data_IF_791326918550
#
_entry.id   IF_791326918550
#
_cell.length_a   1.000
_cell.length_b   1.000
_cell.length_c   1.000
_cell.angle_alpha   90.00
_cell.angle_beta   90.00
_cell.angle_gamma   90.00
#
_symmetry.space_group_name_H-M   'P 1'
#
loop_
_entity.id
_entity.type
_entity.pdbx_description
1 polymer ?
#
# COMPACT_ATOMS: atom_id res chain seq x y z
N UNK A 1 15.40 9.18 -43.64
CA UNK A 1 16.71 9.64 -42.53
C UNK A 1 15.44 10.10 -41.41
N UNK A 2 15.71 9.14 -40.51
CA UNK A 2 14.45 9.35 -39.76
C UNK A 2 14.60 10.19 -38.38
N UNK A 3 14.23 11.67 -38.45
CA UNK A 3 14.68 12.50 -37.11
C UNK A 3 14.04 12.26 -35.40
N UNK A 4 14.85 12.59 -34.45
CA UNK A 4 14.90 11.84 -33.40
C UNK A 4 13.55 12.35 -33.00
N UNK A 5 12.88 11.03 -32.31
CA UNK A 5 11.53 11.57 -31.45
C UNK A 5 12.25 12.18 -29.93
N UNK A 6 11.44 13.16 -29.69
CA UNK A 6 12.08 14.22 -28.60
C UNK A 6 11.50 13.12 -27.63
N UNK A 7 11.49 12.49 -26.89
CA UNK A 7 10.93 11.50 -25.50
C UNK A 7 10.82 13.14 -24.00
N UNK A 8 9.85 13.13 -24.31
CA UNK A 8 9.07 14.41 -23.40
C UNK A 8 9.44 14.14 -22.42
N UNK A 9 10.63 15.11 -21.94
CA UNK A 9 11.63 15.42 -20.23
C UNK A 9 10.34 15.67 -19.30
N UNK A 10 9.34 14.72 -18.43
CA UNK A 10 9.19 15.46 -17.44
C UNK A 10 9.86 16.11 -16.51
N UNK A 11 9.62 17.35 -16.59
CA UNK A 11 9.80 18.40 -15.34
C UNK A 11 10.25 17.95 -14.34
N UNK A 12 11.13 17.93 -13.38
CA UNK A 12 11.20 16.98 -11.93
C UNK A 12 10.26 17.55 -11.10
N UNK A 13 8.86 17.79 -11.22
CA UNK A 13 7.88 18.23 -10.12
C UNK A 13 7.37 17.22 -8.36
N UNK A 14 8.00 18.48 -8.12
CA UNK A 14 7.85 17.48 -6.72
C UNK A 14 6.37 16.35 -6.19
N UNK A 15 7.05 15.39 -6.13
CA UNK A 15 5.98 14.05 -5.98
C UNK A 15 5.00 14.46 -4.74
N UNK A 16 3.64 14.96 -4.85
CA UNK A 16 3.05 14.86 -3.44
C UNK A 16 2.54 13.63 -3.14
N UNK A 17 2.78 13.51 -1.78
CA UNK A 17 3.11 12.30 -1.12
C UNK A 17 1.17 11.48 -0.74
N UNK A 18 1.16 10.42 -1.29
CA UNK A 18 0.13 9.94 -0.54
C UNK A 18 -0.30 9.11 0.44
N UNK A 19 -1.22 9.81 0.68
CA UNK A 19 -1.70 8.68 2.54
C UNK A 19 -2.30 7.61 2.44
N UNK A 20 -2.18 6.85 3.04
CA UNK A 20 -3.38 5.83 3.34
C UNK A 20 -3.46 5.83 4.58
N UNK A 21 -4.75 5.03 4.72
CA UNK A 21 -4.83 4.80 6.64
C UNK A 21 -5.63 3.32 7.22
N UNK A 22 -5.40 3.32 8.03
CA UNK A 22 -6.67 2.42 8.41
C UNK A 22 -8.53 2.72 8.28
N UNK A 23 -9.02 1.51 8.34
CA UNK A 23 -10.53 1.66 8.70
C UNK A 23 -10.94 3.24 9.28
N UNK A 24 -10.56 3.07 10.86
CA UNK A 24 -10.60 3.76 11.97
C UNK A 24 -10.34 5.18 11.58
N UNK A 25 -9.20 4.94 10.77
CA UNK A 25 -8.33 6.12 10.84
C UNK A 25 -7.20 6.46 12.14
N UNK A 26 -7.08 5.73 13.23
CA UNK A 26 -6.58 5.54 13.52
C UNK A 26 -4.37 5.15 13.80
N UNK A 27 -4.22 4.68 12.83
CA UNK A 27 -3.11 4.77 11.85
C UNK A 27 -2.79 4.71 10.34
N UNK A 28 -2.06 5.68 10.08
CA UNK A 28 -1.87 5.79 8.77
C UNK A 28 -0.09 5.38 8.02
N UNK A 29 -0.01 5.93 7.14
CA UNK A 29 1.10 5.80 6.41
C UNK A 29 0.89 6.71 5.43
N UNK A 30 2.45 7.48 5.16
CA UNK A 30 2.36 8.33 3.87
C UNK A 30 3.53 7.48 3.32
N UNK A 31 2.99 7.49 1.34
CA UNK A 31 3.67 7.20 0.66
C UNK A 31 4.44 8.25 0.23
N UNK A 32 5.78 8.80 -0.07
CA UNK A 32 6.57 9.66 -0.73
C UNK A 32 8.05 9.53 -1.11
N UNK A 33 7.56 8.42 -2.09
CA UNK A 33 8.50 8.21 -3.67
C UNK A 33 8.97 9.08 -4.13
N UNK A 34 10.84 9.47 -4.40
CA UNK A 34 11.19 10.10 -4.86
C UNK A 34 11.49 9.70 -6.43
N UNK A 35 11.45 8.52 -6.81
CA UNK A 35 11.36 7.78 -8.04
C UNK A 35 10.67 6.57 -8.23
N UNK A 36 10.63 6.16 -9.60
CA UNK A 36 9.91 4.82 -9.65
C UNK A 36 10.57 3.88 -9.19
N UNK A 37 11.36 3.35 -8.97
CA UNK A 37 12.06 2.02 -8.36
C UNK A 37 12.19 2.50 -7.54
N UNK A 38 11.43 3.46 -6.46
CA UNK A 38 11.43 3.08 -4.95
C UNK A 38 9.95 2.41 -4.92
N UNK A 39 9.46 1.96 -5.50
CA UNK A 39 8.14 1.13 -5.75
C UNK A 39 8.78 -0.22 -6.18
N UNK A 40 9.24 -1.08 -5.66
CA UNK A 40 10.21 -2.39 -6.02
C UNK A 40 9.00 -3.34 -6.87
N UNK A 41 8.11 -3.31 -6.23
CA UNK A 41 6.75 -4.63 -6.38
C UNK A 41 5.73 -4.02 -6.57
N UNK A 42 4.77 -4.61 -7.63
CA UNK A 42 3.31 -4.25 -7.37
C UNK A 42 2.50 -5.36 -8.14
N UNK A 43 1.46 -6.21 -7.57
CA UNK A 43 1.37 -7.33 -7.64
C UNK A 43 -0.63 -7.72 -7.67
N UNK A 44 -1.05 -8.57 -7.99
CA UNK A 44 -1.80 -9.31 -7.38
C UNK A 44 -1.35 -10.17 -6.33
N UNK A 45 -1.42 -10.58 -5.03
CA UNK A 45 -1.00 -11.70 -4.44
C UNK A 45 -1.77 -12.35 -4.09
N UNK A 46 -2.22 -14.29 -4.75
CA UNK A 46 -2.88 -14.77 -4.35
C UNK A 46 -2.64 -16.24 -3.35
N UNK A 47 -2.01 -15.95 -2.71
CA UNK A 47 -1.03 -17.03 -1.84
C UNK A 47 -2.18 -17.02 -0.59
N UNK A 48 -2.77 -17.96 -0.18
CA UNK A 48 -3.71 -18.42 1.13
C UNK A 48 -3.50 -17.56 1.87
N UNK A 49 -2.35 -16.92 2.60
CA UNK A 49 -2.17 -16.05 4.07
C UNK A 49 -2.45 -14.79 3.60
N UNK A 50 -2.35 -14.21 2.43
CA UNK A 50 -2.79 -13.15 2.10
C UNK A 50 -4.32 -13.06 1.73
N UNK A 51 -5.00 -13.76 1.09
CA UNK A 51 -6.44 -13.94 1.19
C UNK A 51 -7.20 -13.91 2.66
N UNK A 52 -6.27 -15.10 3.75
CA UNK A 52 -6.68 -15.55 4.38
C UNK A 52 -7.04 -14.08 5.50
N UNK A 53 -5.64 -13.40 5.47
CA UNK A 53 -5.66 -12.17 6.33
C UNK A 53 -6.64 -10.71 6.06
N UNK A 54 -7.16 -10.79 4.82
CA UNK A 54 -7.15 -9.36 3.86
C UNK A 54 -8.50 -9.68 3.87
N UNK A 55 -9.65 -11.27 3.32
CA UNK A 55 -11.09 -11.53 3.63
C UNK A 55 -11.11 -11.61 2.45
N UNK A 56 -10.06 -11.42 1.29
CA UNK A 56 -10.33 -11.21 0.07
C UNK A 56 -9.77 -12.55 -0.98
N UNK A 57 -10.35 -12.93 -2.20
CA UNK A 57 -9.52 -13.69 -3.30
C UNK A 57 -8.18 -13.28 -3.35
N UNK A 58 -7.71 -12.45 -3.50
CA UNK A 58 -6.30 -11.65 -3.91
C UNK A 58 -6.44 -10.28 -3.42
N UNK A 59 -5.05 -10.13 -3.01
CA UNK A 59 -4.11 -8.29 -2.36
C UNK A 59 -4.03 -7.97 -3.06
N UNK A 60 -4.08 -7.01 -3.37
CA UNK A 60 -2.86 -5.84 -4.62
C UNK A 60 -2.31 -5.29 -3.27
N UNK A 61 -0.48 -5.66 -3.50
CA UNK A 61 0.54 -5.48 -3.12
C UNK A 61 1.62 -4.66 -3.57
N UNK A 62 2.13 -3.86 -3.04
CA UNK A 62 2.95 -2.72 -3.24
C UNK A 62 4.27 -2.98 -2.61
N UNK A 63 5.05 -3.26 -2.79
CA UNK A 63 6.36 -3.14 -2.55
C UNK A 63 7.17 -1.92 -1.96
N UNK A 64 7.97 -0.83 -1.31
CA UNK A 64 8.52 -0.20 -1.33
C UNK A 64 10.10 -0.05 -0.45
N UNK A 65 11.13 0.77 -0.74
CA UNK A 65 12.45 1.03 0.07
C UNK A 65 12.01 1.52 0.70
N UNK A 66 12.64 0.96 2.22
CA UNK A 66 12.48 1.73 3.38
C UNK A 66 11.69 3.38 3.43
N UNK A 67 12.78 4.14 2.67
CA UNK A 67 12.68 5.81 2.75
C UNK A 67 11.31 6.01 2.02
N UNK A 68 10.76 5.00 1.33
CA UNK A 68 9.69 5.73 0.64
C UNK A 68 8.28 5.71 1.53
N UNK A 69 8.42 5.72 2.82
CA UNK A 69 6.87 5.04 3.72
C UNK A 69 7.20 5.32 4.96
N UNK A 70 6.61 5.97 5.75
CA UNK A 70 6.60 6.50 7.09
C UNK A 70 4.95 6.44 7.81
N UNK A 71 5.04 5.97 8.46
CA UNK A 71 3.91 5.33 9.69
C UNK A 71 3.50 6.49 10.62
N UNK A 72 2.61 7.01 10.74
CA UNK A 72 1.63 7.89 11.45
C UNK A 72 0.59 7.75 12.26
N UNK A 73 0.99 8.26 13.69
CA UNK A 73 -0.71 7.65 14.32
C UNK A 73 -1.88 8.78 13.88
N UNK A 74 -3.05 8.11 13.98
CA UNK A 74 -4.01 9.58 13.22
C UNK A 74 -4.77 10.12 14.83
N UNK A 75 -5.72 11.38 14.50
CA UNK A 75 -6.48 11.61 15.31
C UNK A 75 -7.55 10.31 15.43
N UNK A 76 -7.84 9.54 16.56
CA UNK A 76 -8.86 8.87 16.79
C UNK A 76 -9.89 9.65 17.10
N UNK A 77 -10.99 9.37 16.18
CA UNK A 77 -12.06 10.37 16.75
C UNK A 77 -12.79 9.54 17.69
N UNK A 78 -12.78 9.55 19.22
CA UNK A 78 -13.31 8.94 20.39
C UNK A 78 -14.44 8.47 19.81
N UNK A 79 -14.92 7.00 19.30
CA UNK A 79 -15.87 6.50 19.63
C UNK A 79 -15.63 5.13 19.90
N UNK A 80 -15.68 5.40 21.29
CA UNK A 80 -15.63 3.73 22.04
C UNK A 80 -16.55 2.49 21.44
N UNK A 81 -15.77 1.88 20.88
CA UNK A 81 -15.84 0.53 20.55
C UNK A 81 -16.13 -0.29 21.60
N UNK A 82 -17.10 -0.90 21.80
CA UNK A 82 -17.25 -1.74 22.65
C UNK A 82 -16.31 -3.23 23.06
N UNK A 83 -15.62 -3.05 24.42
CA UNK A 83 -15.39 -4.48 25.06
C UNK A 83 -14.27 -5.09 23.48
N UNK A 84 -13.23 -4.94 23.60
CA UNK A 84 -11.83 -5.98 23.24
C UNK A 84 -10.72 -5.78 24.09
N UNK A 85 -10.68 -6.13 24.79
CA UNK A 85 -9.93 -6.37 26.36
C UNK A 85 -8.60 -6.74 25.84
N UNK A 86 -6.78 -5.76 25.76
CA UNK A 86 -6.57 -5.68 25.13
C UNK A 86 -5.44 -6.84 25.86
N UNK A 87 -5.44 -7.93 25.15
CA UNK A 87 -4.46 -9.43 26.15
C UNK A 87 -3.19 -8.19 26.03
N UNK A 88 -3.13 -8.01 27.28
CA UNK A 88 -1.96 -7.23 27.40
C UNK A 88 -0.65 -7.91 27.75
N UNK A 89 0.09 -9.04 26.60
CA UNK A 89 0.77 -9.88 26.81
C UNK A 89 2.41 -9.03 26.37
N UNK A 90 3.56 -8.77 27.29
CA UNK A 90 4.73 -8.32 27.66
C UNK A 90 4.74 -6.90 27.30
N UNK A 91 5.40 -6.44 28.46
CA UNK A 91 6.79 -5.24 28.68
C UNK A 91 6.69 -3.83 26.93
N UNK A 92 6.65 -2.68 27.41
CA UNK A 92 7.12 -1.84 26.67
C UNK A 92 7.94 -1.34 26.37
N UNK A 93 9.16 -2.09 26.93
CA UNK A 93 11.02 -2.58 26.42
C UNK A 93 11.34 -2.69 25.57
N UNK A 94 10.80 -3.62 24.65
CA UNK A 94 11.48 -4.08 23.68
C UNK A 94 10.67 -3.37 22.01
N UNK A 95 11.22 -2.88 21.20
CA UNK A 95 10.41 -2.31 19.67
C UNK A 95 9.95 -3.04 19.29
N UNK A 96 9.10 -2.95 18.57
CA UNK A 96 7.59 -3.64 18.19
C UNK A 96 8.85 -4.38 16.69
N UNK A 97 9.35 -4.03 15.84
CA UNK A 97 10.19 -4.15 14.82
C UNK A 97 12.17 -4.05 15.75
N UNK A 98 12.50 -4.69 14.71
CA UNK A 98 13.99 -4.47 15.00
C UNK A 98 14.29 -3.44 14.20
N UNK A 99 14.94 -2.50 15.11
CA UNK A 99 15.62 -1.66 14.27
C UNK A 99 14.80 -0.25 13.65
N UNK A 100 13.05 -0.71 14.28
CA UNK A 100 12.42 0.68 13.92
C UNK A 100 11.82 1.05 15.45
N UNK A 101 12.55 2.01 16.40
CA UNK A 101 11.95 2.40 17.50
C UNK A 101 10.66 3.55 17.59
N UNK A 102 10.42 4.27 16.35
CA UNK A 102 9.44 5.45 16.25
C UNK A 102 8.12 4.69 15.50
N UNK A 103 7.81 3.79 15.43
CA UNK A 103 6.30 3.47 15.31
C UNK A 103 5.19 3.81 16.09
N UNK A 104 4.15 4.41 15.48
CA UNK A 104 3.19 4.51 16.12
C UNK A 104 2.27 3.59 17.14
N UNK A 105 1.96 4.14 17.83
CA UNK A 105 1.34 3.15 19.11
C UNK A 105 -0.15 2.18 18.41
N UNK A 106 -0.36 2.61 17.41
CA UNK A 106 -1.83 2.52 16.94
C UNK A 106 -1.38 1.79 15.66
N UNK A 107 0.24 1.07 16.22
CA UNK A 107 0.77 0.05 14.84
C UNK A 107 0.45 -1.44 15.89
N UNK A 108 0.28 -2.74 15.53
CA UNK A 108 0.68 -3.76 15.96
C UNK A 108 0.70 -4.80 14.95
N UNK A 109 1.96 -5.82 15.28
CA UNK A 109 2.46 -7.14 14.72
C UNK A 109 1.79 -7.94 14.61
N UNK A 110 1.76 -9.13 13.88
CA UNK A 110 0.97 -9.95 13.98
C UNK A 110 1.80 -11.05 12.83
N UNK A 111 1.65 -12.34 13.11
CA UNK A 111 1.64 -13.58 12.07
C UNK A 111 3.27 -12.96 11.88
N UNK A 112 4.53 -12.98 12.91
CA UNK A 112 5.05 -12.44 12.91
C UNK A 112 6.56 -13.90 12.81
N UNK A 113 7.56 -13.75 11.50
CA UNK A 113 8.47 -14.60 11.50
C UNK A 113 9.73 -14.11 11.87
N UNK A 114 10.37 -14.33 13.00
CA UNK A 114 11.89 -13.24 13.55
C UNK A 114 12.38 -13.57 12.21
N UNK A 115 13.44 -12.52 12.03
CA UNK A 115 14.52 -12.37 11.17
C UNK A 115 14.18 -12.25 9.58
N UNK A 116 12.94 -12.67 8.84
CA UNK A 116 12.46 -12.20 7.68
C UNK A 116 10.87 -11.47 7.78
N UNK A 117 10.10 -11.54 8.59
CA UNK A 117 8.83 -10.72 8.14
C UNK A 117 7.98 -10.53 8.87
N UNK A 118 7.23 -9.32 9.63
CA UNK A 118 6.75 -9.01 10.39
C UNK A 118 5.06 -8.71 9.46
N UNK A 119 3.98 -8.93 10.00
CA UNK A 119 2.82 -8.16 9.23
C UNK A 119 2.52 -7.43 10.49
N UNK A 120 1.78 -6.35 9.51
CA UNK A 120 1.25 -4.84 10.03
C UNK A 120 -0.58 -4.94 9.94
N UNK A 121 -1.21 -4.28 11.55
CA UNK A 121 -2.29 -3.79 11.39
C UNK A 121 -2.86 -3.04 12.27
N UNK A 122 -3.78 -2.33 12.07
CA UNK A 122 -3.89 -1.50 13.12
C UNK A 122 -4.50 -1.97 14.63
N UNK A 123 -3.83 -1.58 15.87
CA UNK A 123 -4.36 -2.03 16.99
C UNK A 123 -5.67 -1.63 17.65
N UNK A 124 -6.18 -0.53 16.80
CA UNK A 124 -7.70 -0.44 16.85
C UNK A 124 -8.49 -1.23 16.40
N UNK A 125 -8.43 -1.00 15.04
CA UNK A 125 -9.64 -1.89 14.23
C UNK A 125 -9.34 -3.20 13.87
N UNK A 126 -7.93 -3.32 13.82
CA UNK A 126 -7.17 -4.63 13.32
C UNK A 126 -7.26 -4.39 12.00
N UNK A 127 -7.51 -3.40 10.80
CA UNK A 127 -7.24 -3.61 9.21
C UNK A 127 -5.78 -3.74 9.41
N UNK A 128 -5.63 -5.28 8.76
CA UNK A 128 -4.05 -5.55 8.03
C UNK A 128 -3.60 -4.20 7.24
N UNK A 129 -2.64 -3.82 7.35
CA UNK A 129 -2.18 -2.61 6.66
C UNK A 129 -1.10 -3.05 5.88
N UNK A 130 0.06 -4.06 6.16
CA UNK A 130 0.93 -4.87 5.22
C UNK A 130 1.99 -5.25 6.18
N UNK A 131 3.09 -5.18 5.93
CA UNK A 131 4.13 -6.07 6.55
C UNK A 131 5.76 -5.13 6.24
N UNK A 132 6.79 -5.48 6.99
CA UNK A 132 8.28 -5.00 6.86
C UNK A 132 9.20 -6.97 6.61
N UNK A 133 9.96 -6.38 5.93
CA UNK A 133 10.75 -7.03 5.41
C UNK A 133 12.01 -6.74 6.05
N UNK A 134 12.74 -7.61 7.11
CA UNK A 134 13.95 -7.42 7.55
C UNK A 134 15.33 -7.64 6.42
N UNK A 135 15.06 -8.63 5.69
CA UNK A 135 16.04 -9.54 4.78
C UNK A 135 15.86 -8.17 3.93
N UNK A 136 14.73 -7.61 3.17
CA UNK A 136 15.12 -6.44 1.84
C UNK A 136 14.98 -5.19 2.69
N UNK A 137 14.78 -4.68 3.72
CA UNK A 137 14.74 -3.52 3.85
C UNK A 137 13.49 -2.48 3.78
N UNK A 138 12.31 -3.94 2.72
CA UNK A 138 11.23 -3.10 2.19
C UNK A 138 10.03 -3.26 3.17
N UNK A 139 9.07 -2.17 2.92
CA UNK A 139 7.68 -2.27 3.34
C UNK A 139 6.73 -2.89 2.36
N UNK A 140 6.06 -3.67 2.53
CA UNK A 140 4.58 -4.32 1.62
C UNK A 140 4.04 -3.56 2.13
N UNK A 141 3.22 -2.74 1.13
CA UNK A 141 1.69 -2.25 1.57
C UNK A 141 0.46 -2.82 0.87
N UNK A 142 -0.48 -3.52 1.45
CA UNK A 142 -2.34 -3.84 1.39
C UNK A 142 -3.15 -2.17 1.18
N UNK A 143 -2.99 -1.38 -0.58
CA UNK A 143 -3.10 -0.35 -0.53
C UNK A 143 -4.91 -0.39 -0.88
N UNK A 144 -5.37 -1.40 -0.15
CA UNK A 144 -7.15 -1.11 -0.10
C UNK A 144 -7.36 0.43 0.97
N UNK A 145 -6.85 1.20 1.49
CA UNK A 145 -7.27 2.15 2.25
C UNK A 145 -6.10 3.37 1.84
N UNK A 146 -5.69 3.38 0.11
CA UNK A 146 -4.94 4.65 0.03
C UNK A 146 -5.78 5.97 -0.14
N UNK A 147 -5.64 6.74 0.19
CA UNK A 147 -6.69 7.45 -0.22
C UNK A 147 -6.58 8.16 -1.73
N UNK A 148 -7.58 8.30 -2.52
CA UNK A 148 -7.61 8.50 -3.51
C UNK A 148 -7.70 10.53 -3.80
N UNK A 149 -6.30 10.67 -4.07
CA UNK A 149 -6.40 12.54 -4.05
C UNK A 149 -7.19 12.84 -5.37
N UNK A 150 -7.84 13.96 -4.66
CA UNK A 150 -8.69 15.10 -5.13
C UNK A 150 -8.14 16.37 -5.65
N UNK A 151 -8.39 16.89 -6.50
CA UNK A 151 -7.94 18.12 -7.39
C UNK A 151 -9.00 19.00 -7.22
N UNK A 152 -8.94 19.96 -6.83
CA UNK A 152 -10.20 21.25 -6.50
C UNK A 152 -9.73 22.22 -8.30
N UNK A 153 -10.81 21.68 -9.03
CA UNK A 153 -10.63 22.83 -10.22
C UNK A 153 -11.19 23.80 -10.32
N UNK A 154 -11.28 24.78 -11.22
CA UNK A 154 -12.49 26.00 -11.51
C UNK A 154 -12.60 25.36 -12.58
N UNK A 155 -13.97 25.42 -12.91
CA UNK A 155 -14.69 25.14 -14.05
C UNK A 155 -15.82 26.03 -13.99
N UNK A 156 -15.58 26.70 -15.59
CA UNK A 156 -17.53 27.33 -16.19
C UNK A 156 -18.47 26.29 -16.10
N UNK A 157 -19.34 26.93 -15.79
CA UNK A 157 -20.77 26.16 -15.69
C UNK A 157 -21.48 26.74 -17.22
N UNK A 158 -22.46 25.80 -17.37
CA UNK A 158 -23.82 26.23 -18.72
C UNK A 158 -24.03 27.13 -18.86
N UNK A 159 -23.75 27.95 -17.36
CA UNK A 159 -24.35 29.50 -17.18
C UNK A 159 -23.72 30.36 -17.76
N UNK A 160 -22.69 30.41 -17.46
CA UNK A 160 -21.33 30.93 -17.84
C UNK A 160 -20.62 31.15 -16.01
N UNK A 161 -21.12 30.92 -15.02
CA UNK A 161 -20.75 31.13 -13.81
C UNK A 161 -19.29 29.85 -13.36
N UNK A 162 -18.28 30.94 -12.59
CA UNK A 162 -17.27 29.80 -12.31
C UNK A 162 -17.71 28.92 -11.16
N UNK A 163 -17.65 27.98 -11.23
CA UNK A 163 -17.88 26.39 -9.81
C UNK A 163 -16.56 26.06 -9.61
N UNK A 164 -16.41 26.06 -8.71
CA UNK A 164 -15.32 24.81 -8.09
C UNK A 164 -15.65 23.69 -8.12
N UNK A 165 -15.32 22.58 -8.77
CA UNK A 165 -15.34 21.34 -8.78
C UNK A 165 -14.23 20.37 -8.25
N UNK A 166 -14.35 19.55 -7.25
CA UNK A 166 -13.67 18.33 -7.04
C UNK A 166 -13.51 16.94 -7.45
N UNK A 167 -12.62 17.15 -8.28
CA UNK A 167 -12.71 15.55 -8.87
C UNK A 167 -11.38 14.92 -8.21
N UNK A 168 -12.22 13.46 -8.16
CA UNK A 168 -11.02 12.59 -8.01
C UNK A 168 -10.25 11.88 -9.10
N UNK A 169 -9.11 11.64 -8.33
CA UNK A 169 -8.16 11.00 -9.35
C UNK A 169 -7.07 11.37 -10.30
N UNK A 170 -7.12 13.30 -10.08
CA UNK A 170 -6.44 14.20 -10.52
C UNK A 170 -4.90 14.12 -9.95
N UNK A 171 -3.99 13.29 -9.15
CA UNK A 171 -2.90 13.66 -9.28
C UNK A 171 -2.53 12.51 -10.47
N UNK A 172 -2.07 13.93 -11.42
CA UNK A 172 -0.63 13.72 -12.21
C UNK A 172 0.29 13.22 -11.29
N UNK A 173 0.27 12.07 -11.23
CA UNK A 173 2.19 11.73 -12.01
C UNK A 173 2.27 10.11 -11.30
N UNK A 174 2.22 9.47 -10.00
CA UNK A 174 2.55 8.57 -9.21
C UNK A 174 1.48 7.39 -9.32
N UNK A 175 0.33 7.45 -10.03
CA UNK A 175 -1.14 6.80 -9.10
C UNK A 175 -0.54 5.35 -10.58
N UNK A 176 -0.48 5.53 -11.34
CA UNK A 176 0.43 4.80 -12.74
C UNK A 176 1.50 3.46 -11.92
N UNK A 177 2.39 4.37 -11.24
CA UNK A 177 3.50 3.78 -11.05
C UNK A 177 3.52 2.12 -10.41
N UNK A 178 2.29 2.34 -9.87
CA UNK A 178 2.34 1.04 -8.74
C UNK A 178 0.97 0.21 -9.23
N UNK A 179 0.44 0.64 -10.48
CA UNK A 179 -0.64 -0.45 -10.89
C UNK A 179 -0.06 -1.72 -10.78
N UNK A 180 -0.36 -2.93 -10.46
CA UNK A 180 -0.12 -3.89 -10.84
C UNK A 180 0.44 -4.31 -12.27
N UNK A 181 1.32 -4.89 -11.81
CA UNK A 181 1.95 -5.55 -13.24
C UNK A 181 1.70 -6.93 -13.84
N UNK A 182 1.52 -7.89 -12.62
CA UNK A 182 1.47 -9.22 -12.10
C UNK A 182 0.54 -10.19 -11.64
N UNK A 183 0.82 -11.55 -11.43
CA UNK A 183 0.00 -12.09 -10.75
C UNK A 183 0.85 -12.93 -9.92
N UNK A 184 1.25 -13.02 -8.64
CA UNK A 184 2.16 -13.49 -8.25
C UNK A 184 1.57 -14.63 -7.21
N UNK A 185 1.90 -15.63 -7.25
CA UNK A 185 1.33 -17.27 -6.05
C UNK A 185 0.29 -17.56 -6.71
N UNK A 186 0.07 -17.76 -8.16
CA UNK A 186 -1.40 -18.09 -8.82
C UNK A 186 -1.34 -19.65 -8.64
N UNK A 187 -1.75 -20.45 -7.68
CA UNK A 187 -1.60 -21.39 -7.63
C UNK A 187 -2.84 -22.23 -7.60
N UNK A 188 -3.19 -23.51 -7.79
CA UNK A 188 -4.39 -24.28 -6.88
C UNK A 188 -5.27 -23.55 -6.37
N UNK A 189 -4.57 -22.73 -5.14
CA UNK A 189 -5.05 -22.71 -3.94
C UNK A 189 -5.93 -20.92 -4.36
N UNK A 190 -5.96 -20.86 -5.66
CA UNK A 190 -6.32 -19.09 -5.55
C UNK A 190 -8.04 -19.67 -5.21
N UNK A 191 -8.91 -18.21 -5.02
CA UNK A 191 -10.07 -18.53 -4.65
C UNK A 191 -10.88 -18.22 -6.11
N UNK A 192 -10.41 -17.51 -7.03
CA UNK A 192 -11.17 -16.88 -8.22
C UNK A 192 -9.63 -17.30 -9.34
N UNK A 193 -9.94 -17.51 -10.58
CA UNK A 193 -9.23 -17.23 -11.91
C UNK A 193 -9.11 -15.50 -12.24
N UNK A 194 -8.72 -14.55 -12.47
CA UNK A 194 -8.72 -13.81 -13.06
C UNK A 194 -8.36 -13.54 -14.31
N UNK A 195 -9.44 -12.44 -14.77
CA UNK A 195 -9.58 -13.00 -16.59
C UNK A 195 -8.94 -11.18 -16.87
N UNK A 196 -7.77 -11.17 -16.94
CA UNK A 196 -7.06 -10.48 -17.23
C UNK A 196 -5.83 -10.67 -18.08
N UNK A 197 -4.96 -9.52 -18.63
CA UNK A 197 -3.75 -9.96 -19.40
C UNK A 197 -2.67 -9.85 -18.97
N UNK A 198 -2.52 -9.82 -17.72
CA UNK A 198 -1.27 -9.96 -16.32
C UNK A 198 -0.95 -11.07 -16.37
N UNK A 199 0.84 -11.03 -16.52
CA UNK A 199 1.40 -12.25 -16.37
C UNK A 199 1.18 -13.25 -14.99
N UNK A 200 1.31 -14.12 -15.11
CA UNK A 200 0.87 -14.76 -13.51
C UNK A 200 1.90 -15.92 -13.33
N UNK A 201 2.31 -15.91 -12.13
CA UNK A 201 3.72 -16.76 -12.10
C UNK A 201 3.47 -17.75 -10.16
N UNK A 202 4.29 -18.81 -10.26
CA UNK A 202 3.33 -19.77 -8.85
C UNK A 202 4.12 -19.16 -8.18
N UNK A 203 5.25 -17.65 -7.56
CA UNK A 203 5.62 -17.34 -6.77
C UNK A 203 5.86 -15.94 -7.24
N UNK A 204 7.57 -15.44 -7.25
CA UNK A 204 7.39 -14.27 -7.45
C UNK A 204 7.67 -13.78 -9.13
N UNK A 205 7.44 -13.18 -9.66
CA UNK A 205 8.02 -12.48 -10.86
C UNK A 205 9.85 -13.00 -11.05
N UNK A 206 10.28 -13.51 -12.02
CA UNK A 206 11.43 -13.46 -12.21
C UNK A 206 12.12 -14.57 -11.62
N UNK A 207 11.78 -14.83 -10.70
CA UNK A 207 12.30 -15.97 -9.86
C UNK A 207 11.30 -16.98 -9.82
N UNK A 208 10.29 -17.67 -9.89
CA UNK A 208 8.61 -18.40 -10.06
C UNK A 208 8.77 -18.85 -11.62
N UNK A 209 8.16 -20.21 -11.36
CA UNK A 209 7.26 -20.41 -12.61
C UNK A 209 6.49 -19.77 -13.46
N UNK A 210 6.21 -18.95 -14.71
CA UNK A 210 5.00 -18.00 -15.30
C UNK A 210 4.67 -19.34 -15.36
N UNK A 211 2.87 -19.01 -15.21
CA UNK A 211 1.66 -20.18 -15.58
C UNK A 211 0.86 -19.03 -16.26
N UNK A 212 -0.07 -20.25 -17.25
CA UNK A 212 -1.03 -19.44 -17.74
C UNK A 212 -2.07 -18.44 -17.21
#
# INVERSE_FOLDING_TARGET
>A
MTGPSTSAVIEEGTITPLTGSCFCKSLLYKLHPQRREDCTLTAYCHCSKCQILNGAPYVWTTHWVEGALTWIDGSSSSSSSPGISAVSTSDDTEPLLPNKPDLPKSLQTYNTMPGRKWKIRCRVCGTPMGSWSQAKLEWTIWPTSLDRPTTTVEKIADDGKKVTVTEVGSVKEITHWFRPTSHQFYGDWRAVDVQDDLPRFLGYPGKSEQVA
#
